data_IF_257015184365
#
_entry.id   IF_257015184365
#
_cell.length_a   1.000
_cell.length_b   1.000
_cell.length_c   1.000
_cell.angle_alpha   90.00
_cell.angle_beta   90.00
_cell.angle_gamma   90.00
#
_symmetry.space_group_name_H-M   'P 1'
#
loop_
_entity.id
_entity.type
_entity.pdbx_description
1 polymer ?
#
# COMPACT_ATOMS: atom_id res chain seq x y z
N UNK A 1 8.33 5.38 -9.05
CA UNK A 1 7.14 5.86 -8.73
C UNK A 1 6.60 7.02 -8.41
N UNK A 2 5.32 7.32 -8.19
CA UNK A 2 4.99 8.69 -7.97
C UNK A 2 3.85 8.12 -7.15
N UNK A 3 2.75 8.85 -5.65
CA UNK A 3 1.81 8.68 -5.27
C UNK A 3 0.98 7.80 -6.04
N UNK A 4 0.40 8.24 -7.38
CA UNK A 4 -0.70 8.34 -7.83
C UNK A 4 -0.18 6.45 -8.23
N UNK A 5 0.57 6.05 -8.95
CA UNK A 5 1.13 4.57 -9.05
C UNK A 5 1.20 3.61 -8.30
N UNK A 6 1.38 4.18 -7.03
CA UNK A 6 1.07 3.42 -5.73
C UNK A 6 -0.64 3.28 -5.14
N UNK A 7 -1.05 4.39 -5.08
CA UNK A 7 -2.54 3.81 -4.74
C UNK A 7 -3.39 3.04 -6.61
N UNK A 8 -3.06 3.12 -7.53
CA UNK A 8 -3.13 2.03 -8.47
C UNK A 8 -2.49 0.63 -8.29
N UNK A 9 -1.54 0.52 -8.18
CA UNK A 9 -1.10 -0.74 -7.57
C UNK A 9 -1.94 -1.59 -6.28
N UNK A 10 -2.42 -0.41 -5.49
CA UNK A 10 -2.90 -0.95 -4.16
C UNK A 10 -4.72 -1.55 -4.65
N UNK A 11 -5.41 -0.43 -5.48
CA UNK A 11 -6.30 -1.29 -6.63
C UNK A 11 -6.20 -2.09 -6.84
N UNK A 12 -5.23 -2.52 -7.66
CA UNK A 12 -4.89 -3.84 -8.80
C UNK A 12 -4.73 -5.14 -7.54
N UNK A 13 -4.00 -4.98 -6.30
CA UNK A 13 -3.91 -5.81 -5.44
C UNK A 13 -4.67 -6.74 -4.77
N UNK A 14 -5.64 -5.27 -4.55
CA UNK A 14 -7.01 -5.70 -3.74
C UNK A 14 -8.48 -5.71 -4.01
N UNK A 15 -8.28 -5.53 -5.57
CA UNK A 15 -9.25 -5.74 -6.52
C UNK A 15 -10.37 -5.01 -6.04
N UNK A 16 -10.65 -3.67 -5.28
CA UNK A 16 -11.37 -3.46 -5.02
C UNK A 16 -11.02 -1.86 -4.47
N UNK A 17 -11.19 -1.00 -4.76
CA UNK A 17 -10.88 0.66 -4.60
C UNK A 17 -11.33 1.44 -2.93
N UNK A 18 -12.15 0.47 -3.11
CA UNK A 18 -13.07 0.76 -1.30
C UNK A 18 -11.87 0.05 -0.34
N UNK A 19 -11.88 -1.13 -0.05
CA UNK A 19 -10.39 -1.80 0.48
C UNK A 19 -9.09 -0.95 0.29
N UNK A 20 -8.69 -0.57 -1.13
CA UNK A 20 -7.25 -0.05 -1.20
C UNK A 20 -7.30 1.12 -0.48
N UNK A 21 -8.22 1.81 -0.28
CA UNK A 21 -8.33 3.35 0.58
C UNK A 21 -8.54 3.07 2.15
N UNK A 22 -9.14 1.89 2.11
CA UNK A 22 -9.26 1.55 3.74
C UNK A 22 -7.75 0.94 4.23
N UNK A 23 -6.92 -0.08 3.61
CA UNK A 23 -5.69 -0.33 3.49
C UNK A 23 -4.48 0.85 3.89
N UNK A 24 -5.04 1.40 2.95
CA UNK A 24 -3.78 3.05 2.63
C UNK A 24 -3.94 3.98 4.19
N UNK A 25 -5.34 4.20 4.19
CA UNK A 25 -5.53 4.86 5.52
C UNK A 25 -5.56 4.09 6.59
N UNK A 26 -5.63 2.88 7.09
CA UNK A 26 -4.76 1.78 8.31
C UNK A 26 -3.71 2.19 8.65
N UNK A 27 -3.19 2.25 9.84
CA UNK A 27 -1.91 1.99 10.28
C UNK A 27 -1.35 0.55 10.24
N UNK A 28 -0.38 0.41 9.36
CA UNK A 28 0.55 -0.68 9.14
C UNK A 28 1.59 -0.85 10.41
N UNK A 29 1.88 -2.25 11.16
CA UNK A 29 2.92 -2.54 12.03
C UNK A 29 4.00 -2.26 11.51
N UNK A 30 4.37 -3.26 10.10
CA UNK A 30 5.46 -2.94 9.27
C UNK A 30 6.12 -1.49 8.72
N UNK A 31 5.11 -0.51 8.82
CA UNK A 31 5.15 0.94 8.92
C UNK A 31 5.48 1.54 10.36
N UNK A 32 5.98 0.80 11.45
CA UNK A 32 5.59 1.66 12.55
C UNK A 32 4.71 2.30 13.18
N UNK A 33 2.99 1.11 12.78
CA UNK A 33 1.74 1.90 12.72
C UNK A 33 1.54 3.61 12.07
N UNK A 34 2.33 3.52 11.50
CA UNK A 34 2.01 4.89 10.49
C UNK A 34 1.19 4.31 8.70
N UNK A 35 0.33 5.07 8.69
CA UNK A 35 -0.61 4.65 7.42
C UNK A 35 0.39 4.97 6.62
N UNK A 36 -0.19 3.44 5.28
CA UNK A 36 0.65 3.67 4.11
C UNK A 36 0.55 5.25 3.46
N UNK A 37 -0.78 5.95 3.03
CA UNK A 37 -1.22 6.94 2.19
C UNK A 37 0.21 8.53 2.91
N UNK A 38 0.47 8.48 4.18
CA UNK A 38 1.66 9.60 4.84
C UNK A 38 3.05 9.23 4.57
N UNK A 39 3.24 8.03 3.73
CA UNK A 39 4.63 7.18 3.74
C UNK A 39 4.57 7.73 2.23
N UNK A 40 3.52 7.94 1.56
CA UNK A 40 3.65 7.85 -0.10
C UNK A 40 4.39 9.54 -0.53
N UNK A 41 4.47 10.13 0.15
CA UNK A 41 5.50 11.46 0.00
C UNK A 41 6.85 11.81 -0.23
N UNK A 42 7.62 10.50 0.73
CA UNK A 42 8.62 10.13 0.55
C UNK A 42 9.13 8.86 -0.77
N UNK A 43 10.26 9.33 -1.01
CA UNK A 43 10.41 8.11 -2.03
C UNK A 43 10.74 7.16 -1.71
N UNK A 44 11.47 7.05 -0.39
CA UNK A 44 11.60 5.54 0.65
C UNK A 44 10.03 5.04 1.41
N UNK A 45 9.01 5.79 1.62
CA UNK A 45 7.93 5.22 1.91
C UNK A 45 7.30 4.92 0.95
N UNK A 46 7.48 5.02 -0.54
CA UNK A 46 6.13 4.53 -1.59
C UNK A 46 6.87 3.43 -2.00
N UNK A 47 8.49 2.79 -1.70
CA UNK A 47 9.49 1.71 -1.94
C UNK A 47 8.63 0.95 -1.35
N UNK A 48 8.40 1.11 0.35
CA UNK A 48 7.79 0.38 1.98
C UNK A 48 6.72 -0.30 0.91
N UNK A 49 6.02 0.46 0.58
CA UNK A 49 4.34 0.72 0.30
C UNK A 49 4.03 -0.56 -0.50
N UNK A 50 4.80 -0.31 -1.84
CA UNK A 50 4.96 -1.12 -2.98
C UNK A 50 5.11 -2.51 -2.64
N UNK A 51 6.78 -2.94 -1.84
CA UNK A 51 6.74 -4.11 -1.51
C UNK A 51 6.06 -4.83 -0.39
N UNK A 52 5.05 -4.20 0.19
CA UNK A 52 3.85 -4.55 1.04
C UNK A 52 2.97 -5.15 0.46
N UNK A 53 2.56 -4.10 -0.87
CA UNK A 53 0.98 -4.50 -1.77
C UNK A 53 1.67 -6.22 -2.34
N UNK A 54 2.64 -5.42 -3.07
CA UNK A 54 3.38 -6.90 -3.44
C UNK A 54 3.39 -8.13 -2.78
N UNK A 55 3.98 -7.92 -1.51
CA UNK A 55 3.82 -9.41 -0.61
C UNK A 55 2.28 -9.56 0.10
N UNK A 56 1.36 -9.15 -0.57
CA UNK A 56 0.15 -8.90 0.30
C UNK A 56 -0.43 -9.58 -0.68
N UNK A 57 -0.59 -9.11 -2.25
CA UNK A 57 -1.09 -10.08 -3.33
C UNK A 57 -0.15 -11.55 -3.43
N UNK A 58 1.14 -11.78 -3.21
CA UNK A 58 1.34 -13.17 -2.51
C UNK A 58 0.56 -13.78 -1.46
N UNK A 59 0.15 -13.14 -0.39
CA UNK A 59 -0.02 -13.77 0.36
C UNK A 59 -1.88 -14.35 -0.02
N UNK A 60 -2.27 -12.91 -0.34
CA UNK A 60 -3.92 -13.42 -0.74
C UNK A 60 -4.31 -14.62 -1.67
N UNK A 61 -3.29 -15.47 -2.30
CA UNK A 61 -3.54 -16.30 -3.32
C UNK A 61 -2.86 -17.67 -2.07
N UNK A 62 -3.52 -17.49 -1.31
CA UNK A 62 -4.04 -18.92 -0.55
C UNK A 62 -5.40 -19.96 -0.22
#
# INVERSE_FOLDING_TARGET
MTRDEVIELAERVLKDQDRAREWLARPHPLLKMHPPQDLLDSHFGRDQVEQLLVSAEASFVV
#
